data_IF_374917077754
#
_entry.id   IF_374917077754
#
_cell.length_a   1.000
_cell.length_b   1.000
_cell.length_c   1.000
_cell.angle_alpha   90.00
_cell.angle_beta   90.00
_cell.angle_gamma   90.00
#
_symmetry.space_group_name_H-M   'P 1'
#
loop_
_entity.id
_entity.type
_entity.pdbx_description
1 polymer ?
#
# COMPACT_ATOMS: atom_id res chain seq x y z
N UNK A 1 6.67 13.85 20.75
CA UNK A 1 7.98 13.33 20.25
C UNK A 1 8.35 12.48 19.35
N UNK A 2 9.15 12.40 18.36
CA UNK A 2 9.47 11.51 17.69
C UNK A 2 9.76 10.10 18.22
N UNK A 3 9.64 9.04 17.71
CA UNK A 3 9.88 8.10 18.42
C UNK A 3 11.38 7.84 17.86
N UNK A 4 12.17 7.81 18.60
CA UNK A 4 14.02 7.59 18.15
C UNK A 4 14.49 6.41 18.10
N UNK A 5 13.39 4.61 18.41
CA UNK A 5 13.52 3.84 17.84
C UNK A 5 14.34 3.10 17.37
N UNK A 6 15.69 2.46 16.89
CA UNK A 6 16.58 2.85 16.02
C UNK A 6 15.96 0.83 15.35
N UNK A 7 15.29 0.46 15.51
CA UNK A 7 14.83 -0.99 15.10
C UNK A 7 12.64 -0.31 15.03
N UNK A 8 12.41 -0.96 13.86
CA UNK A 8 11.12 -1.32 13.43
C UNK A 8 10.44 -1.93 14.83
N UNK A 9 9.60 -1.39 14.95
CA UNK A 9 8.10 -2.20 15.27
C UNK A 9 8.32 -3.57 15.02
N UNK A 10 8.34 -4.72 15.89
CA UNK A 10 8.43 -6.01 15.18
C UNK A 10 6.88 -6.19 14.70
N UNK A 11 6.66 -7.13 13.43
CA UNK A 11 5.76 -7.39 12.78
C UNK A 11 4.96 -8.34 13.36
N UNK A 12 4.11 -8.97 14.08
CA UNK A 12 3.58 -10.29 13.96
C UNK A 12 3.51 -11.49 13.25
N UNK A 13 4.05 -12.74 13.47
CA UNK A 13 4.25 -13.52 12.38
C UNK A 13 3.48 -14.77 12.71
N UNK A 14 3.18 -15.71 12.17
CA UNK A 14 2.92 -17.35 12.11
C UNK A 14 3.83 -17.61 12.43
N UNK A 15 3.91 -18.95 14.37
CA UNK A 15 5.01 -18.99 14.33
C UNK A 15 5.54 -20.13 12.95
N UNK A 16 6.87 -20.61 13.06
CA UNK A 16 7.67 -21.47 11.99
C UNK A 16 7.31 -22.65 11.96
N UNK A 17 7.23 -23.63 12.41
CA UNK A 17 6.59 -24.74 12.68
C UNK A 17 5.05 -24.99 12.88
N UNK A 18 4.26 -23.62 12.45
CA UNK A 18 2.43 -23.88 12.15
C UNK A 18 2.58 -23.27 10.55
N UNK A 19 3.60 -22.26 10.09
CA UNK A 19 3.17 -21.68 8.86
C UNK A 19 4.01 -22.59 7.61
N UNK A 20 5.00 -23.40 8.65
CA UNK A 20 5.15 -24.51 7.69
C UNK A 20 4.26 -25.47 7.03
N UNK A 21 3.28 -25.55 7.74
CA UNK A 21 1.90 -26.51 7.34
C UNK A 21 0.94 -25.90 7.18
N UNK A 22 1.01 -24.23 6.27
CA UNK A 22 -0.34 -23.93 5.81
C UNK A 22 -0.30 -22.90 4.68
N UNK A 23 -1.06 -22.44 3.78
CA UNK A 23 -0.55 -21.38 2.91
C UNK A 23 -1.39 -20.31 3.77
N UNK A 24 -1.85 -19.54 4.82
CA UNK A 24 -2.29 -18.93 5.30
C UNK A 24 -1.15 -17.32 5.45
N UNK A 25 -1.70 -16.17 5.64
CA UNK A 25 -0.68 -15.13 5.59
C UNK A 25 0.46 -15.36 6.99
N UNK A 26 1.92 -15.49 6.50
CA UNK A 26 2.80 -15.68 7.52
C UNK A 26 3.16 -14.33 8.50
N UNK A 27 3.05 -13.00 7.64
CA UNK A 27 2.60 -11.62 8.30
C UNK A 27 0.99 -11.51 8.71
N UNK A 28 1.58 -10.93 9.94
CA UNK A 28 -0.68 -10.86 10.36
C UNK A 28 -0.28 -9.39 10.29
N UNK A 29 -0.02 -8.30 10.02
CA UNK A 29 0.54 -6.61 10.09
C UNK A 29 -0.14 -6.56 11.10
N UNK A 30 -0.03 -5.24 11.18
CA UNK A 30 0.13 -4.16 12.61
C UNK A 30 -1.39 -3.83 13.02
N UNK A 31 -1.06 -3.59 14.55
CA UNK A 31 -2.53 -3.46 15.20
C UNK A 31 -2.88 -1.74 14.97
N UNK A 32 -3.86 -1.18 15.28
CA UNK A 32 -3.68 0.61 15.30
C UNK A 32 -2.57 0.87 16.03
N UNK A 33 -2.35 0.51 17.47
CA UNK A 33 -1.07 1.30 18.26
C UNK A 33 -0.10 1.23 17.83
N UNK A 34 0.59 -0.25 16.89
CA UNK A 34 1.89 -0.77 16.43
C UNK A 34 1.40 -0.11 15.56
N UNK A 35 1.21 0.28 14.38
CA UNK A 35 1.21 1.52 13.33
C UNK A 35 1.43 2.57 13.47
N UNK A 36 0.60 3.16 14.83
CA UNK A 36 0.96 4.32 15.22
C UNK A 36 2.32 4.87 15.87
N UNK A 37 2.88 3.80 16.34
CA UNK A 37 4.31 3.70 17.66
C UNK A 37 5.27 3.52 15.91
N UNK A 38 5.05 2.87 15.29
CA UNK A 38 6.57 2.81 13.80
C UNK A 38 6.20 4.38 13.21
N UNK A 39 4.79 4.93 12.91
CA UNK A 39 4.16 6.01 11.92
C UNK A 39 5.43 7.11 12.71
N UNK A 40 5.25 7.07 14.20
CA UNK A 40 6.06 7.97 15.09
C UNK A 40 7.83 7.97 14.82
N UNK A 41 8.44 7.17 14.25
CA UNK A 41 9.34 6.78 14.07
C UNK A 41 10.04 7.79 12.69
N UNK A 42 8.81 8.11 12.22
CA UNK A 42 9.19 8.91 10.41
C UNK A 42 9.83 10.61 11.21
N UNK A 43 10.77 10.92 10.62
CA UNK A 43 11.47 12.15 11.13
C UNK A 43 10.50 13.48 10.47
N UNK A 44 9.90 13.00 9.13
CA UNK A 44 9.10 14.26 8.61
C UNK A 44 10.07 15.22 8.06
N UNK A 45 11.28 14.51 7.11
CA UNK A 45 12.31 15.01 6.33
C UNK A 45 11.42 15.92 5.18
N UNK A 46 12.37 16.99 5.47
CA UNK A 46 12.10 18.52 4.53
C UNK A 46 12.36 18.15 2.90
N UNK A 47 13.24 17.24 2.69
CA UNK A 47 13.77 16.43 1.83
C UNK A 47 13.52 14.74 1.92
N UNK A 48 12.61 14.62 1.64
CA UNK A 48 11.90 12.65 1.48
C UNK A 48 12.46 11.79 0.54
N UNK A 49 13.31 11.48 1.07
CA UNK A 49 14.23 10.87 0.02
C UNK A 49 13.27 8.72 -0.63
N UNK A 50 12.65 8.91 0.59
CA UNK A 50 11.71 7.71 0.53
C UNK A 50 10.83 8.20 -0.79
N UNK A 51 10.38 9.16 -0.73
CA UNK A 51 9.70 10.10 -2.28
C UNK A 51 10.12 9.11 -3.66
N UNK A 52 11.09 9.43 -3.88
CA UNK A 52 12.29 9.62 -4.53
C UNK A 52 12.56 8.00 -5.32
N UNK A 53 12.33 6.78 -4.15
CA UNK A 53 12.66 5.79 -4.19
C UNK A 53 11.78 4.76 -4.52
N UNK A 54 10.50 5.34 -4.31
CA UNK A 54 8.90 4.70 -4.34
C UNK A 54 8.93 4.72 -6.25
N UNK A 55 8.40 3.75 -7.10
CA UNK A 55 8.11 4.16 -8.67
C UNK A 55 7.08 5.08 -9.13
N UNK A 56 6.35 4.94 -8.19
CA UNK A 56 4.90 5.95 -8.49
C UNK A 56 5.18 7.06 -7.17
N UNK A 57 5.73 7.53 -6.56
CA UNK A 57 6.13 8.52 -5.77
C UNK A 57 5.06 8.57 -4.85
N UNK A 58 4.47 7.60 -4.31
CA UNK A 58 3.75 7.58 -3.00
C UNK A 58 3.97 9.02 -2.10
N UNK A 59 3.55 10.07 -1.77
CA UNK A 59 3.46 10.78 -0.76
C UNK A 59 3.44 10.45 0.71
N UNK A 60 5.11 9.27 1.21
CA UNK A 60 5.52 8.88 2.30
C UNK A 60 5.13 9.64 3.24
N UNK A 61 5.98 10.59 3.59
CA UNK A 61 5.72 11.53 4.91
C UNK A 61 4.28 11.41 5.18
N UNK A 62 3.00 12.10 4.37
CA UNK A 62 1.80 12.25 4.43
C UNK A 62 0.98 11.67 5.13
N UNK A 63 1.04 10.65 4.66
CA UNK A 63 0.26 9.42 4.95
C UNK A 63 0.85 8.76 6.45
N UNK A 64 1.67 8.90 6.21
CA UNK A 64 2.27 8.48 8.14
C UNK A 64 2.09 9.36 8.83
N UNK A 65 1.99 10.40 8.91
CA UNK A 65 1.49 11.40 9.71
C UNK A 65 0.12 11.32 9.58
N UNK A 66 -0.49 11.36 8.83
CA UNK A 66 -2.01 10.67 9.18
C UNK A 66 -2.06 9.40 9.96
N UNK A 67 -1.35 8.69 9.84
CA UNK A 67 -1.26 7.82 10.65
C UNK A 67 -0.62 7.57 11.87
N UNK A 68 0.33 8.07 12.06
CA UNK A 68 0.73 9.00 13.29
C UNK A 68 -0.54 9.54 14.34
N UNK A 69 -1.70 10.38 13.77
CA UNK A 69 -2.46 11.22 14.29
C UNK A 69 -4.08 10.16 14.18
N UNK A 70 -4.12 8.81 13.71
CA UNK A 70 -5.01 8.17 13.73
C UNK A 70 -6.11 8.34 12.63
N UNK A 71 -5.55 9.12 11.57
CA UNK A 71 -6.01 9.41 10.77
C UNK A 71 -6.72 8.10 9.19
N UNK A 72 -6.88 7.19 9.30
CA UNK A 72 -6.42 6.12 8.77
C UNK A 72 -7.38 6.07 7.38
N UNK A 73 -8.43 6.82 7.11
CA UNK A 73 -8.97 7.31 5.93
C UNK A 73 -8.26 7.91 5.06
N UNK A 74 -8.13 9.19 5.36
CA UNK A 74 -7.64 10.10 5.16
C UNK A 74 -5.74 9.81 4.62
N UNK A 75 -5.30 8.85 5.30
CA UNK A 75 -4.06 7.98 4.74
C UNK A 75 -4.29 7.16 3.68
N UNK A 76 -5.52 6.67 3.63
CA UNK A 76 -5.64 5.61 2.37
C UNK A 76 -5.98 6.90 1.28
N UNK A 77 -6.78 7.71 1.10
CA UNK A 77 -6.73 8.77 0.21
C UNK A 77 -5.23 9.29 -0.62
N UNK A 78 -4.17 9.61 0.52
CA UNK A 78 -2.88 9.93 0.10
C UNK A 78 -2.62 9.03 -0.40
N UNK A 79 -2.41 7.69 0.15
CA UNK A 79 -1.52 6.57 -0.86
C UNK A 79 -2.25 6.25 -2.52
N UNK A 80 -3.86 6.79 -2.10
CA UNK A 80 -4.54 6.16 -3.55
C UNK A 80 -4.51 7.06 -4.71
N UNK A 81 -4.08 8.57 -4.28
CA UNK A 81 -3.76 9.35 -5.10
C UNK A 81 -2.92 9.05 -6.05
N UNK A 82 -2.20 8.13 -5.54
CA UNK A 82 -0.96 8.13 -6.56
C UNK A 82 -0.37 6.48 -6.81
N UNK A 83 -0.99 5.73 -6.06
CA UNK A 83 -0.86 4.01 -6.15
C UNK A 83 -2.07 3.25 -5.92
N UNK A 84 -2.68 3.31 -6.85
CA UNK A 84 -4.17 1.80 -7.04
C UNK A 84 -4.23 0.61 -6.13
N UNK A 85 -3.00 0.45 -5.94
CA UNK A 85 -2.82 -1.18 -5.33
C UNK A 85 -2.11 -0.94 -3.61
N UNK A 86 -2.57 -0.62 -3.30
CA UNK A 86 -1.63 -0.29 -2.06
C UNK A 86 -1.58 -1.69 -0.70
N UNK A 87 -2.64 -2.46 -0.95
CA UNK A 87 -2.57 -3.54 0.24
C UNK A 87 -1.92 -4.56 -0.92
N UNK A 88 -1.44 -4.44 -2.60
CA UNK A 88 -0.76 -5.22 -2.86
C UNK A 88 0.95 -4.59 -2.33
N UNK A 89 0.90 -3.58 -2.84
CA UNK A 89 2.44 -3.16 -2.85
C UNK A 89 3.41 -2.84 -1.79
N UNK A 90 2.37 -2.57 -0.46
CA UNK A 90 2.58 -3.05 0.89
C UNK A 90 2.95 -4.32 1.47
N UNK A 91 2.29 -5.31 0.56
CA UNK A 91 2.90 -6.56 0.94
C UNK A 91 4.26 -7.16 0.66
N UNK A 92 4.36 -6.83 -1.23
CA UNK A 92 5.42 -7.79 -2.20
C UNK A 92 6.27 -6.34 -2.67
N UNK A 93 6.46 -5.43 -2.77
CA UNK A 93 7.67 -4.85 -2.85
C UNK A 93 8.76 -4.63 -2.40
N UNK A 94 9.98 -5.06 -3.14
CA UNK A 94 10.94 -5.35 -2.19
C UNK A 94 11.87 -3.71 -1.55
N UNK A 95 11.17 -3.37 -0.80
CA UNK A 95 11.35 -2.13 -0.01
C UNK A 95 12.40 -1.43 0.24
N UNK A 96 13.43 -2.42 0.42
CA UNK A 96 15.06 -2.47 1.05
C UNK A 96 15.85 -2.08 -0.26
N UNK A 97 15.21 -2.44 -1.45
CA UNK A 97 15.57 -1.97 -3.06
C UNK A 97 15.22 -0.15 -3.60
N UNK A 98 14.05 0.12 -2.80
CA UNK A 98 12.64 1.21 -3.09
C UNK A 98 12.79 2.09 -1.60
N UNK A 99 11.86 1.96 -1.27
CA UNK A 99 11.78 3.42 -0.67
C UNK A 99 12.12 3.39 0.75
N UNK A 100 12.27 2.35 1.65
CA UNK A 100 12.73 1.94 2.52
C UNK A 100 14.90 2.09 2.36
N UNK A 101 15.03 1.83 1.30
CA UNK A 101 16.81 1.86 1.16
C UNK A 101 17.06 3.48 0.93
N UNK A 102 16.11 4.28 0.79
CA UNK A 102 16.45 5.58 0.35
C UNK A 102 16.04 6.14 1.78
N UNK A 103 15.36 5.56 3.20
CA UNK A 103 14.75 6.45 4.07
C UNK A 103 16.31 6.91 5.24
N UNK A 104 16.34 8.16 5.60
CA UNK A 104 16.95 8.38 6.43
C UNK A 104 17.27 7.43 7.82
N UNK A 105 16.43 7.36 8.50
CA UNK A 105 16.00 6.45 9.56
C UNK A 105 17.44 5.56 9.45
N UNK A 106 17.37 4.45 7.91
CA UNK A 106 18.11 3.61 7.85
C UNK A 106 19.65 3.89 7.53
N UNK A 107 20.27 5.00 7.99
CA UNK A 107 21.82 5.54 7.71
C UNK A 107 22.14 4.54 9.64
N UNK A 108 21.63 4.37 10.22
CA UNK A 108 21.86 4.46 11.26
C UNK A 108 21.35 3.12 12.46
N UNK A 109 20.47 2.68 11.67
CA UNK A 109 18.92 1.95 12.21
C UNK A 109 18.61 1.16 11.03
N UNK A 110 17.38 0.50 11.72
CA UNK A 110 16.39 0.59 10.69
C UNK A 110 15.46 1.55 10.20
N UNK A 111 15.08 1.23 8.48
CA UNK A 111 14.35 2.55 8.13
C UNK A 111 13.11 2.51 8.53
N UNK A 112 12.29 4.12 8.80
CA UNK A 112 10.41 3.36 8.71
C UNK A 112 10.17 2.03 7.89
N UNK A 113 9.83 1.11 8.89
CA UNK A 113 8.69 0.43 7.65
C UNK A 113 7.58 0.84 6.88
N UNK A 114 8.12 1.70 5.83
CA UNK A 114 6.75 2.39 4.92
C UNK A 114 5.95 1.13 4.25
N UNK A 115 6.53 0.17 3.86
CA UNK A 115 5.82 -0.77 3.33
C UNK A 115 4.68 -1.28 4.61
N UNK A 116 5.05 -1.89 5.58
CA UNK A 116 4.03 -2.54 6.96
C UNK A 116 2.90 -1.33 6.86
N UNK A 117 3.06 -0.04 7.17
CA UNK A 117 2.54 1.17 7.16
C UNK A 117 1.43 1.12 5.76
N UNK A 118 2.13 1.35 4.78
CA UNK A 118 1.05 1.07 3.78
C UNK A 118 -0.08 -0.15 3.33
N UNK A 119 0.58 -1.25 4.14
CA UNK A 119 -0.25 -2.10 4.25
C UNK A 119 -1.51 -2.20 5.57
N UNK A 120 -0.79 -1.43 6.55
CA UNK A 120 -1.98 -1.51 7.48
C UNK A 120 -3.05 -0.90 7.22
N UNK A 121 -2.63 0.33 6.23
CA UNK A 121 -3.65 1.50 6.13
C UNK A 121 -4.70 1.12 4.88
N UNK A 122 -4.39 0.20 4.30
CA UNK A 122 -5.02 -0.54 2.97
C UNK A 122 -5.89 -1.35 3.33
N UNK A 123 -5.51 -2.38 4.76
CA UNK A 123 -6.14 -3.48 5.00
C UNK A 123 -7.32 -2.93 6.15
N UNK A 124 -7.02 -1.91 6.95
CA UNK A 124 -8.02 -0.73 7.97
C UNK A 124 -8.67 -0.58 6.83
N UNK A 125 -8.39 0.15 5.70
CA UNK A 125 -9.83 0.97 4.79
C UNK A 125 -10.31 -0.87 4.31
N UNK A 126 -10.20 -1.26 4.06
CA UNK A 126 -11.18 -2.66 3.64
C UNK A 126 -12.32 -2.82 4.50
N UNK A 127 -11.52 -2.98 6.32
CA UNK A 127 -12.23 -3.76 7.25
C UNK A 127 -12.87 -2.73 7.74
N UNK A 128 -12.54 -1.10 7.80
CA UNK A 128 -13.52 -0.40 8.22
C UNK A 128 -14.43 0.85 7.57
N UNK A 129 -13.82 0.54 6.40
CA UNK A 129 -14.72 1.50 5.37
C UNK A 129 -15.16 0.88 4.45
N UNK A 130 -14.42 0.22 3.02
CA UNK A 130 -15.03 -0.33 1.98
C UNK A 130 -15.79 0.21 1.44
N UNK A 131 -15.91 1.21 1.05
CA UNK A 131 -16.90 2.26 0.38
C UNK A 131 -16.64 1.85 -1.48
N UNK A 132 -17.91 1.54 -1.88
CA UNK A 132 -17.79 1.04 -3.28
C UNK A 132 -17.57 2.50 -3.71
N UNK A 133 -16.97 2.52 -5.01
CA UNK A 133 -16.65 4.02 -5.92
C UNK A 133 -17.69 4.46 -6.46
N UNK A 134 -17.77 5.70 -6.68
CA UNK A 134 -19.08 6.09 -7.31
C UNK A 134 -18.84 6.19 -8.61
N UNK A 135 -19.53 5.63 -9.59
CA UNK A 135 -19.63 5.83 -11.42
C UNK A 135 -19.40 7.17 -12.04
N UNK A 136 -18.66 7.71 -12.84
CA UNK A 136 -18.66 8.74 -12.86
C UNK A 136 -19.55 9.14 -14.79
N UNK A 137 -20.11 10.18 -14.46
CA UNK A 137 -20.90 10.00 -15.49
C UNK A 137 -20.56 9.47 -17.09
N UNK A 138 -20.85 8.90 -17.72
CA UNK A 138 -20.72 8.07 -19.06
C UNK A 138 -20.05 9.12 -20.06
N UNK A 139 -18.94 9.42 -20.49
CA UNK A 139 -18.60 10.14 -21.42
C UNK A 139 -18.66 9.64 -22.91
N UNK A 140 -19.38 8.55 -23.22
CA UNK A 140 -19.64 7.76 -24.26
C UNK A 140 -18.85 6.43 -24.82
N UNK A 141 -17.51 6.91 -24.41
CA UNK A 141 -16.45 6.44 -25.06
C UNK A 141 -16.32 4.70 -24.10
N UNK A 142 -16.03 3.83 -25.44
CA UNK A 142 -15.76 2.28 -25.11
C UNK A 142 -14.81 2.11 -25.16
N UNK A 143 -13.41 1.53 -24.36
CA UNK A 143 -12.17 1.58 -24.36
C UNK A 143 -12.07 -0.71 -23.65
N UNK A 144 -11.43 -0.98 -24.35
CA UNK A 144 -11.08 -2.47 -23.98
C UNK A 144 -9.60 -2.67 -23.53
N UNK A 145 -9.41 -3.14 -22.21
CA UNK A 145 -8.26 -3.63 -21.67
C UNK A 145 -8.12 -5.18 -21.74
N UNK A 146 -7.13 -5.71 -22.48
CA UNK A 146 -6.44 -7.23 -22.70
C UNK A 146 -5.82 -7.42 -21.74
N UNK A 147 -6.08 -8.44 -20.52
CA UNK A 147 -5.53 -8.44 -19.51
C UNK A 147 -5.95 -8.25 -18.52
N UNK A 148 -5.90 -9.07 -16.96
CA UNK A 148 -6.32 -8.71 -15.58
C UNK A 148 -5.34 -8.76 -14.90
N UNK A 149 -4.34 -8.49 -15.01
CA UNK A 149 -2.94 -8.42 -14.22
C UNK A 149 -3.25 -6.61 -13.35
N UNK A 150 -1.87 -6.32 -12.68
CA UNK A 150 -1.72 -5.48 -11.84
C UNK A 150 -2.43 -4.00 -12.92
N UNK A 151 -1.10 -4.11 -13.96
CA UNK A 151 -1.56 -2.85 -15.16
C UNK A 151 -2.91 -3.21 -15.61
N UNK A 152 -3.65 -3.76 -15.99
CA UNK A 152 -4.85 -3.59 -16.58
C UNK A 152 -5.94 -3.42 -15.88
N UNK A 153 -5.86 -4.16 -14.31
CA UNK A 153 -6.87 -3.86 -13.19
C UNK A 153 -6.57 -2.17 -12.92
N UNK A 154 -5.53 -1.62 -13.28
CA UNK A 154 -4.83 -0.38 -12.55
C UNK A 154 -5.41 0.93 -13.97
N UNK A 155 -5.23 0.54 -14.78
CA UNK A 155 -5.84 0.95 -16.23
C UNK A 155 -7.66 1.09 -16.40
N UNK A 156 -7.79 0.23 -15.94
CA UNK A 156 -9.25 -0.12 -16.05
C UNK A 156 -10.02 0.91 -15.18
N UNK A 157 -9.45 1.17 -13.78
CA UNK A 157 -10.36 1.84 -12.65
C UNK A 157 -9.87 3.13 -12.95
N UNK A 158 -8.47 3.80 -13.68
CA UNK A 158 -8.47 4.91 -13.96
C UNK A 158 -9.25 5.48 -14.72
N UNK A 159 -9.66 4.65 -16.13
CA UNK A 159 -10.85 5.21 -17.25
C UNK A 159 -11.80 4.94 -16.50
N UNK A 160 -12.13 4.02 -15.69
CA UNK A 160 -13.90 3.83 -15.63
C UNK A 160 -13.80 5.25 -14.32
N UNK A 161 -13.34 6.17 -13.63
CA UNK A 161 -13.25 7.10 -12.87
C UNK A 161 -13.27 8.25 -13.54
N UNK A 162 -13.05 7.79 -15.10
CA UNK A 162 -12.77 9.05 -16.25
C UNK A 162 -14.03 8.95 -17.02
N UNK A 163 -15.07 8.40 -16.36
CA UNK A 163 -16.54 7.82 -17.49
C UNK A 163 -16.03 7.06 -18.43
N UNK A 164 -15.52 6.56 -18.84
CA UNK A 164 -15.27 5.31 -20.05
C UNK A 164 -16.20 4.09 -19.44
N UNK A 165 -16.77 3.59 -21.14
CA UNK A 165 -17.19 2.58 -20.68
C UNK A 165 -15.89 1.32 -20.95
N UNK A 166 -15.11 0.76 -19.59
CA UNK A 166 -14.36 -0.28 -20.04
C UNK A 166 -14.81 -1.53 -19.77
N UNK A 167 -13.95 -2.40 -20.69
CA UNK A 167 -14.14 -4.14 -20.81
C UNK A 167 -13.24 -4.76 -20.57
N UNK A 168 -12.86 -5.13 -19.39
CA UNK A 168 -11.72 -6.06 -19.42
C UNK A 168 -11.96 -7.52 -19.86
N UNK A 169 -10.51 -8.03 -21.05
CA UNK A 169 -10.89 -9.48 -21.56
C UNK A 169 -9.49 -10.39 -20.48
N UNK A 170 -9.84 -11.29 -20.35
CA UNK A 170 -8.94 -12.01 -19.53
C UNK A 170 -9.24 -13.59 -20.08
N UNK A 171 -7.70 -13.52 -20.57
CA UNK A 171 -8.09 -15.24 -20.91
C UNK A 171 -8.55 -16.63 -19.96
N UNK A 172 -7.84 -16.34 -18.51
CA UNK A 172 -7.49 -17.22 -17.60
C UNK A 172 -9.19 -16.86 -16.91
N UNK A 173 -9.60 -18.28 -16.18
CA UNK A 173 -11.15 -18.05 -15.46
C UNK A 173 -11.52 -17.44 -14.60
N UNK A 174 -10.16 -16.95 -14.11
CA UNK A 174 -10.16 -15.71 -12.82
C UNK A 174 -9.18 -14.72 -13.14
N UNK A 175 -9.59 -13.45 -12.82
CA UNK A 175 -8.98 -12.21 -12.95
C UNK A 175 -7.56 -11.39 -11.42
N UNK A 176 -6.62 -10.77 -11.78
CA UNK A 176 -5.67 -10.66 -11.29
C UNK A 176 -4.09 -11.27 -11.64
N UNK A 177 -4.01 -11.97 -13.03
CA UNK A 177 -2.59 -12.00 -13.43
C UNK A 177 -1.50 -12.64 -12.35
N UNK A 178 -0.51 -12.15 -12.01
CA UNK A 178 0.47 -12.86 -11.13
C UNK A 178 -0.31 -13.39 -9.74
N UNK A 179 -1.11 -12.38 -9.63
CA UNK A 179 -1.61 -11.87 -8.25
C UNK A 179 -2.73 -13.56 -7.34
N UNK A 180 -2.78 -13.83 -8.64
CA UNK A 180 -3.91 -15.10 -8.45
C UNK A 180 -2.83 -16.32 -8.44
N UNK A 181 -2.42 -17.13 -9.73
CA UNK A 181 -1.71 -17.72 -10.11
C UNK A 181 -0.52 -17.83 -9.88
#
# INVERSE_FOLDING_TARGET
>A
MANMSLKKVPMPEQEPLVRARNFQEVTLGYTEEMAKEEAGRCLKCKKPQCVEGCPVNVRIPEFIHEVAEGNFQKAYEIITSTNALPALSGRVCPQESQCESKCVRGIKGEPVAIGRLERFVADWYRENVNAMPEKAPSNGIKVAVVGSGPAGLTCASDLAKKGYQVSVFEALHTAGGVLVY
#
